data_IF_413588059279
#
_entry.id   IF_413588059279
#
_cell.length_a   1.000
_cell.length_b   1.000
_cell.length_c   1.000
_cell.angle_alpha   90.00
_cell.angle_beta   90.00
_cell.angle_gamma   90.00
#
_symmetry.space_group_name_H-M   'P 1'
#
loop_
_entity.id
_entity.type
_entity.pdbx_description
1 polymer ?
#
# COMPACT_ATOMS: atom_id res chain seq x y z
N UNK A 1 20.55 9.10 12.46
CA UNK A 1 20.24 8.49 11.84
C UNK A 1 19.86 7.40 11.21
N UNK A 2 19.44 5.73 10.94
CA UNK A 2 19.90 5.15 10.67
C UNK A 2 19.90 4.66 9.33
N UNK A 3 20.68 4.59 8.30
CA UNK A 3 20.80 4.65 6.97
C UNK A 3 20.48 3.12 6.79
N UNK A 4 19.18 2.99 5.96
CA UNK A 4 18.71 1.24 5.35
C UNK A 4 19.79 1.62 4.43
N UNK A 5 20.38 0.23 3.65
CA UNK A 5 20.92 -0.09 2.35
C UNK A 5 19.98 -0.24 1.58
N UNK A 6 19.98 0.49 0.26
CA UNK A 6 19.12 0.42 -0.76
C UNK A 6 18.20 -0.97 -1.05
N UNK A 7 17.15 -1.62 -0.80
CA UNK A 7 16.16 -2.76 -0.41
C UNK A 7 16.57 -3.43 0.88
N UNK A 8 16.37 -2.83 2.39
CA UNK A 8 16.53 -3.11 3.45
C UNK A 8 15.85 -1.95 4.48
N UNK A 9 15.40 -0.93 3.84
CA UNK A 9 14.17 -0.49 4.79
C UNK A 9 12.79 -0.67 4.89
N UNK A 10 12.42 -1.16 5.89
CA UNK A 10 11.46 -1.51 6.45
C UNK A 10 10.23 -1.02 5.22
N UNK A 11 9.32 -1.35 4.92
CA UNK A 11 8.19 -1.01 4.39
C UNK A 11 7.68 -0.29 3.96
N UNK A 12 7.21 0.62 5.46
CA UNK A 12 6.90 1.95 5.76
C UNK A 12 7.72 2.86 4.99
N UNK A 13 8.81 3.18 4.89
CA UNK A 13 10.09 3.55 4.58
C UNK A 13 10.46 3.50 2.97
N UNK A 14 9.81 2.68 2.28
CA UNK A 14 10.03 2.48 1.02
C UNK A 14 9.18 3.41 0.22
N UNK A 15 9.28 3.99 -1.15
CA UNK A 15 8.71 4.22 -1.85
C UNK A 15 7.56 5.38 -1.69
N UNK A 16 8.04 5.97 -0.29
CA UNK A 16 6.99 7.08 -0.11
C UNK A 16 6.25 8.19 -0.52
N UNK A 17 6.87 8.19 -1.83
CA UNK A 17 6.04 9.13 -2.73
C UNK A 17 5.03 8.59 -3.60
N UNK A 18 4.75 7.59 -3.18
CA UNK A 18 3.52 6.51 -3.92
C UNK A 18 2.66 6.59 -3.67
N UNK A 19 1.12 7.36 -4.26
CA UNK A 19 -0.01 7.52 -3.84
C UNK A 19 -0.71 6.30 -3.10
N UNK A 20 -0.33 5.61 -3.61
CA UNK A 20 -0.94 4.04 -3.30
C UNK A 20 -0.28 3.18 -3.98
N UNK A 21 -0.12 2.20 -3.11
CA UNK A 21 0.96 0.91 -2.98
C UNK A 21 0.21 -0.57 -2.40
N UNK A 22 0.60 -1.71 -2.97
CA UNK A 22 0.42 -2.40 -2.00
C UNK A 22 1.21 -3.86 -1.97
N UNK A 23 1.19 -4.81 -1.05
CA UNK A 23 2.23 -5.96 -1.06
C UNK A 23 1.54 -7.33 -0.62
N UNK A 24 1.94 -8.28 -0.92
CA UNK A 24 1.57 -9.47 0.01
C UNK A 24 1.58 -9.51 1.09
N UNK A 25 1.17 -9.89 1.99
CA UNK A 25 1.29 -10.60 3.70
C UNK A 25 0.90 -11.94 3.52
N UNK A 26 1.83 -12.64 3.00
CA UNK A 26 1.36 -14.12 4.10
C UNK A 26 1.26 -14.42 5.42
N UNK A 27 2.05 -13.65 6.16
CA UNK A 27 2.20 -13.39 7.59
C UNK A 27 0.91 -12.99 8.38
N UNK A 28 -0.28 -12.49 7.58
CA UNK A 28 -1.56 -11.87 8.17
C UNK A 28 -2.19 -12.72 7.40
N UNK A 29 -1.96 -13.80 6.46
CA UNK A 29 -3.04 -14.24 5.48
C UNK A 29 -3.83 -12.86 4.61
N UNK A 30 -2.92 -12.40 4.37
CA UNK A 30 -3.43 -10.48 3.58
C UNK A 30 -2.91 -10.33 2.82
N UNK A 31 -3.57 -9.06 2.39
CA UNK A 31 -2.99 -8.27 1.44
C UNK A 31 -2.88 -6.72 2.36
N UNK A 32 -1.90 -6.18 2.13
CA UNK A 32 -1.85 -4.62 2.71
C UNK A 32 -1.90 -3.82 1.88
N UNK A 33 -2.75 -2.68 1.89
CA UNK A 33 -2.85 -1.49 0.59
C UNK A 33 -2.48 -0.29 1.48
N UNK A 34 -1.47 0.28 0.68
CA UNK A 34 -1.38 1.96 1.74
C UNK A 34 -1.79 2.82 0.62
N UNK A 35 -3.24 4.00 1.42
CA UNK A 35 -3.15 4.85 0.86
C UNK A 35 -2.89 6.19 1.54
N UNK A 36 -1.87 6.72 0.49
CA UNK A 36 -1.44 8.40 1.52
C UNK A 36 -2.11 9.32 0.97
N UNK A 37 -3.09 9.01 0.18
CA UNK A 37 -3.74 10.30 -0.70
C UNK A 37 -5.23 9.90 0.03
N UNK A 38 -6.35 11.22 -0.23
CA UNK A 38 -7.59 10.72 0.31
C UNK A 38 -8.62 11.12 -0.96
N UNK A 39 -8.05 11.57 -2.28
CA UNK A 39 -8.58 12.43 -3.06
C UNK A 39 -8.00 11.74 -4.39
N UNK A 40 -8.38 10.98 -5.83
CA UNK A 40 -8.13 11.46 -7.07
C UNK A 40 -7.06 12.00 -7.65
N UNK A 41 -5.90 11.44 -8.00
CA UNK A 41 -5.06 12.03 -8.62
C UNK A 41 -5.06 12.12 -10.35
N UNK A 42 -3.78 12.44 -10.76
CA UNK A 42 -4.07 12.55 -12.37
C UNK A 42 -3.00 11.17 -12.55
N UNK A 43 -2.18 10.65 -11.80
CA UNK A 43 -1.97 9.34 -11.70
C UNK A 43 -2.57 8.42 -11.67
N UNK A 44 -3.96 8.24 -10.76
CA UNK A 44 -4.56 7.19 -10.54
C UNK A 44 -6.02 7.29 -9.78
N UNK A 45 -6.86 7.04 -9.70
CA UNK A 45 -8.02 6.66 -9.06
C UNK A 45 -7.85 5.79 -7.60
N UNK A 46 -8.56 6.36 -6.55
CA UNK A 46 -8.63 5.46 -5.37
C UNK A 46 -9.28 3.95 -5.80
N UNK A 47 -10.59 4.23 -6.25
CA UNK A 47 -11.25 3.25 -6.78
C UNK A 47 -10.68 2.13 -7.78
N UNK A 48 -9.87 1.97 -8.75
CA UNK A 48 -9.32 1.45 -9.79
C UNK A 48 -8.39 0.69 -8.80
N UNK A 49 -7.26 1.55 -8.16
CA UNK A 49 -6.00 0.59 -7.10
C UNK A 49 -7.11 -0.32 -6.24
N UNK A 50 -7.71 -0.01 -5.43
CA UNK A 50 -8.71 -1.04 -4.70
C UNK A 50 -9.12 -2.48 -5.12
N UNK A 51 -9.79 -1.74 -6.41
CA UNK A 51 -9.95 -3.16 -7.58
C UNK A 51 -8.99 -4.20 -8.13
N UNK A 52 -7.95 -3.36 -8.11
CA UNK A 52 -6.66 -4.06 -8.47
C UNK A 52 -6.07 -5.17 -7.01
N UNK A 53 -5.92 -4.10 -6.06
CA UNK A 53 -5.91 -5.05 -4.53
C UNK A 53 -6.52 -6.03 -3.78
N UNK A 54 -8.03 -6.20 -4.50
CA UNK A 54 -8.87 -6.99 -4.29
C UNK A 54 -8.81 -8.44 -5.46
N UNK A 55 -8.40 -8.01 -6.68
CA UNK A 55 -8.20 -9.03 -7.45
C UNK A 55 -7.14 -9.70 -7.08
N UNK A 56 -5.92 -9.07 -6.61
CA UNK A 56 -4.59 -9.82 -6.17
C UNK A 56 -4.98 -10.28 -4.59
N UNK A 57 -6.15 -9.64 -4.03
CA UNK A 57 -6.00 -10.74 -2.84
C UNK A 57 -7.13 -12.13 -3.45
N UNK A 58 -8.03 -12.14 -4.13
CA UNK A 58 -8.60 -12.87 -4.60
C UNK A 58 -7.91 -14.44 -5.42
N UNK A 59 -6.39 -13.67 -6.27
CA UNK A 59 -5.97 -13.98 -6.92
C UNK A 59 -5.04 -15.18 -6.23
N UNK A 60 -4.31 -14.26 -4.80
CA UNK A 60 -3.13 -15.00 -4.22
C UNK A 60 -3.91 -15.67 -2.88
N UNK A 61 -5.53 -16.04 -2.61
CA UNK A 61 -6.02 -16.97 -1.93
C UNK A 61 -5.66 -16.12 -0.92
N UNK A 62 -6.14 -14.87 -0.58
CA UNK A 62 -5.59 -14.26 0.90
C UNK A 62 -7.18 -13.83 1.46
N UNK A 63 -7.06 -14.12 2.76
CA UNK A 63 -8.83 -14.03 3.19
C UNK A 63 -8.70 -12.69 4.00
N UNK A 64 -7.41 -11.91 3.99
CA UNK A 64 -7.49 -10.28 4.79
C UNK A 64 -7.40 -9.46 4.05
N UNK A 65 -7.64 -7.90 4.23
CA UNK A 65 -7.13 -7.18 3.28
C UNK A 65 -7.07 -6.05 4.86
N UNK A 66 -5.94 -5.80 4.72
CA UNK A 66 -5.52 -4.32 5.71
C UNK A 66 -5.28 -3.36 4.80
N UNK A 67 -5.90 -2.31 5.29
CA UNK A 67 -5.67 -1.13 5.05
C UNK A 67 -5.51 0.14 5.70
N UNK A 68 -3.88 0.52 5.30
CA UNK A 68 -3.28 1.72 6.37
C UNK A 68 -3.21 2.80 5.11
N UNK A 69 -4.04 3.71 5.99
CA UNK A 69 -4.37 4.92 5.77
C UNK A 69 -3.12 5.76 6.22
N UNK A 70 -2.15 6.58 5.34
CA UNK A 70 -1.34 7.62 6.52
C UNK A 70 -1.22 8.81 5.03
N UNK A 71 -2.38 10.06 5.33
CA UNK A 71 -2.33 11.10 5.23
C UNK A 71 -1.33 11.97 5.08
N UNK A 72 0.21 12.24 4.23
CA UNK A 72 0.62 13.08 4.30
C UNK A 72 0.19 14.55 4.48
N UNK A 73 -1.18 14.90 5.03
CA UNK A 73 -1.51 16.03 4.97
C UNK A 73 -1.08 16.54 7.12
N UNK A 74 -0.15 16.93 6.85
CA UNK A 74 -0.10 18.15 7.72
C UNK A 74 -1.03 18.76 8.32
N UNK A 75 -1.34 18.78 9.42
CA UNK A 75 -2.04 20.04 9.86
C UNK A 75 -1.63 20.69 9.72
#
# INVERSE_FOLDING_TARGET
MKIFPKGRAPWPLQDQEQPFRWRDAPELDGIVAEIRRNVDGKTGKIADFLAEVEAARVRLGRKNLVLDMRFNTGG
#
